data_IF_628924596825
#
_entry.id   IF_628924596825
#
_cell.length_a   1.000
_cell.length_b   1.000
_cell.length_c   1.000
_cell.angle_alpha   90.00
_cell.angle_beta   90.00
_cell.angle_gamma   90.00
#
_symmetry.space_group_name_H-M   'P 1'
#
loop_
_entity.id
_entity.type
_entity.pdbx_description
1 polymer ?
#
# COMPACT_ATOMS: atom_id res chain seq x y z
N UNK A 1 -26.38 -2.69 15.93
CA UNK A 1 -25.32 -2.90 17.05
C UNK A 1 -24.13 -2.63 16.42
N UNK A 2 -22.86 -2.17 16.53
CA UNK A 2 -21.50 -2.69 16.19
C UNK A 2 -21.38 -3.49 16.82
N UNK A 3 -20.38 -4.63 16.60
CA UNK A 3 -19.88 -5.89 17.28
C UNK A 3 -18.98 -4.96 18.13
N UNK A 4 -18.76 -5.45 19.52
CA UNK A 4 -17.34 -5.03 20.68
C UNK A 4 -16.10 -5.64 19.87
N UNK A 5 -15.21 -4.97 19.20
CA UNK A 5 -14.24 -5.51 18.74
C UNK A 5 -13.30 -6.30 19.62
N UNK A 6 -12.98 -7.45 19.24
CA UNK A 6 -12.17 -8.59 19.87
C UNK A 6 -10.78 -8.50 20.32
N UNK A 7 -10.24 -9.29 21.10
CA UNK A 7 -8.62 -9.27 21.72
C UNK A 7 -8.39 -9.07 20.03
N UNK A 8 -8.29 -10.25 19.00
CA UNK A 8 -7.28 -9.76 17.72
C UNK A 8 -7.62 -9.07 16.45
N UNK A 9 -9.18 -8.27 16.85
CA UNK A 9 -9.46 -7.43 15.95
C UNK A 9 -8.31 -6.07 16.49
N UNK A 10 -8.28 -5.79 17.72
CA UNK A 10 -7.44 -4.98 18.56
C UNK A 10 -5.84 -5.23 17.90
N UNK A 11 -5.62 -6.73 18.25
CA UNK A 11 -4.21 -6.76 17.34
C UNK A 11 -3.63 -6.46 16.55
N UNK A 12 -4.72 -6.71 15.09
CA UNK A 12 -5.00 -6.98 13.98
C UNK A 12 -4.84 -4.53 13.72
N UNK A 13 -5.56 -4.42 14.60
CA UNK A 13 -5.65 -2.57 14.16
C UNK A 13 -4.56 -1.84 14.83
N UNK A 14 -3.60 -2.87 15.75
CA UNK A 14 -2.27 -2.32 15.99
C UNK A 14 -1.41 -2.18 15.10
N UNK A 15 -1.60 -3.64 14.76
CA UNK A 15 -0.51 -3.99 13.68
C UNK A 15 -0.87 -2.98 12.46
N UNK A 16 -2.12 -2.88 12.06
CA UNK A 16 -2.51 -2.05 10.85
C UNK A 16 -1.56 -0.56 11.26
N UNK A 17 -2.20 -0.05 12.21
CA UNK A 17 -1.32 1.13 12.78
C UNK A 17 -0.05 1.04 12.49
N UNK A 18 0.40 -0.13 13.37
CA UNK A 18 2.55 -0.08 13.20
C UNK A 18 2.93 -0.10 11.80
N UNK A 19 2.19 -0.94 10.83
CA UNK A 19 2.33 -0.76 8.99
C UNK A 19 2.22 1.08 8.44
N UNK A 20 1.10 1.32 8.80
CA UNK A 20 0.90 2.82 8.32
C UNK A 20 1.71 3.82 8.72
N UNK A 21 2.24 3.52 9.58
CA UNK A 21 3.41 4.55 10.55
C UNK A 21 4.36 4.18 9.70
N UNK A 22 4.65 3.30 9.49
CA UNK A 22 6.30 2.77 8.77
C UNK A 22 6.15 3.69 7.36
N UNK A 23 4.74 3.73 6.95
CA UNK A 23 4.51 3.85 5.38
C UNK A 23 4.36 5.56 5.46
N UNK A 24 3.87 6.42 6.73
CA UNK A 24 4.40 7.58 7.04
C UNK A 24 5.47 8.06 7.14
N UNK A 25 6.39 7.39 7.60
CA UNK A 25 7.61 7.66 7.67
C UNK A 25 8.74 7.97 6.32
N UNK A 26 8.19 6.41 5.83
CA UNK A 26 8.77 6.10 4.21
C UNK A 26 8.26 7.57 3.16
N UNK A 27 7.28 7.42 3.01
CA UNK A 27 6.62 8.87 2.15
C UNK A 27 7.05 9.90 2.58
N UNK A 28 6.53 10.41 3.66
CA UNK A 28 7.09 11.90 4.35
C UNK A 28 8.54 12.17 3.80
N UNK A 29 9.46 11.83 4.09
CA UNK A 29 10.91 11.91 3.33
C UNK A 29 11.14 11.48 1.77
N UNK A 30 9.81 11.72 1.06
CA UNK A 30 10.08 10.98 -0.12
C UNK A 30 9.20 12.35 -0.71
N UNK A 31 8.22 12.86 0.10
CA UNK A 31 7.52 13.85 -0.20
C UNK A 31 8.25 15.36 -0.11
N UNK A 32 8.62 15.49 1.07
CA UNK A 32 9.30 17.04 1.67
C UNK A 32 10.85 17.02 1.28
N UNK A 33 11.28 16.11 0.31
CA UNK A 33 12.69 16.52 -0.53
C UNK A 33 12.45 15.76 -1.92
N UNK A 34 12.56 16.80 -2.68
CA UNK A 34 12.79 16.62 -3.98
C UNK A 34 13.53 15.83 -4.87
N UNK A 35 14.53 14.99 -4.08
CA UNK A 35 15.38 14.35 -4.79
C UNK A 35 15.19 13.23 -5.12
N UNK A 36 13.47 12.64 -4.30
CA UNK A 36 13.44 10.95 -4.52
C UNK A 36 12.82 11.47 -6.01
N UNK A 37 11.91 12.39 -6.21
CA UNK A 37 11.10 12.87 -7.73
C UNK A 37 12.03 13.08 -8.20
N UNK A 38 13.43 14.12 -8.80
CA UNK A 38 14.09 14.47 -9.71
C UNK A 38 15.33 13.39 -10.03
N UNK A 39 15.30 12.72 -9.33
CA UNK A 39 16.83 11.64 -9.28
C UNK A 39 16.47 10.41 -8.77
N UNK A 40 16.22 9.86 -7.45
CA UNK A 40 16.09 9.30 -7.21
C UNK A 40 15.30 7.68 -7.13
N UNK A 41 14.26 8.26 -8.14
CA UNK A 41 13.28 7.14 -8.27
C UNK A 41 13.93 6.03 -9.35
N UNK A 42 14.74 7.28 -10.27
CA UNK A 42 15.14 6.58 -11.58
C UNK A 42 16.71 6.09 -10.65
N UNK A 43 16.68 6.39 -9.85
CA UNK A 43 18.52 5.26 -9.45
C UNK A 43 18.26 4.20 -8.82
N UNK A 44 17.15 4.28 -8.11
CA UNK A 44 16.48 2.71 -7.44
C UNK A 44 15.79 1.86 -8.52
N UNK A 45 15.45 2.46 -9.81
CA UNK A 45 14.75 1.07 -10.98
C UNK A 45 15.85 0.98 -11.45
N UNK A 46 17.01 2.01 -12.01
CA UNK A 46 18.33 1.14 -12.45
C UNK A 46 19.53 0.42 -11.50
N UNK A 47 18.99 0.38 -10.00
CA UNK A 47 19.73 -0.72 -9.42
C UNK A 47 19.17 -1.59 -9.22
N UNK A 48 17.98 -1.52 -9.56
CA UNK A 48 16.75 -2.92 -9.66
C UNK A 48 17.33 -3.96 -10.98
N UNK A 49 17.20 -2.76 -11.75
CA UNK A 49 17.74 -3.44 -13.14
C UNK A 49 19.23 -4.25 -12.70
N UNK A 50 20.06 -3.65 -12.58
CA UNK A 50 21.49 -3.84 -11.80
C UNK A 50 21.63 -5.23 -11.15
N UNK A 51 20.68 -4.71 -10.00
CA UNK A 51 20.85 -5.85 -8.89
C UNK A 51 19.72 -7.25 -8.66
N UNK A 52 19.34 -7.54 -9.64
CA UNK A 52 18.37 -8.84 -9.96
C UNK A 52 17.12 -8.51 -10.17
N UNK A 53 16.70 -8.15 -11.68
CA UNK A 53 15.24 -8.12 -11.09
C UNK A 53 14.74 -9.68 -11.99
N UNK A 54 13.28 -9.78 -11.40
CA UNK A 54 12.72 -10.84 -12.23
C UNK A 54 12.41 -10.78 -13.89
N UNK A 55 12.77 -11.60 -14.59
CA UNK A 55 13.18 -11.26 -16.17
C UNK A 55 11.69 -10.72 -16.82
N UNK A 56 10.62 -11.07 -16.44
CA UNK A 56 9.20 -10.89 -16.71
C UNK A 56 9.19 -9.27 -16.38
N UNK A 57 9.61 -8.51 -15.72
CA UNK A 57 9.38 -7.37 -14.92
C UNK A 57 10.31 -6.19 -15.56
N UNK A 58 11.53 -6.60 -15.77
CA UNK A 58 12.88 -5.90 -16.59
C UNK A 58 11.99 -5.46 -17.92
N UNK A 59 11.37 -5.37 -18.54
CA UNK A 59 10.52 -4.67 -19.88
C UNK A 59 10.53 -3.53 -19.27
N UNK A 60 9.38 -4.19 -18.26
CA UNK A 60 8.31 -2.92 -17.82
C UNK A 60 9.29 -1.71 -16.88
N UNK A 61 10.43 -2.21 -16.08
CA UNK A 61 11.07 -1.28 -16.02
C UNK A 61 11.59 -0.27 -16.66
N UNK A 62 12.36 -0.93 -17.87
CA UNK A 62 12.84 -0.22 -18.92
C UNK A 62 12.36 0.41 -19.86
N UNK A 63 10.97 0.03 -19.89
CA UNK A 63 10.24 0.72 -21.06
C UNK A 63 9.28 1.87 -20.41
N UNK A 64 8.05 1.44 -19.83
CA UNK A 64 7.47 2.17 -19.62
C UNK A 64 7.04 2.98 -18.08
N UNK A 65 7.74 2.38 -17.48
CA UNK A 65 8.15 3.34 -15.76
C UNK A 65 9.81 4.22 -15.97
N UNK A 66 10.79 3.85 -16.68
CA UNK A 66 11.78 4.79 -17.08
C UNK A 66 11.62 5.84 -18.15
N UNK A 67 10.62 5.73 -19.24
CA UNK A 67 10.29 6.92 -19.72
C UNK A 67 9.49 7.63 -19.12
N UNK A 68 8.57 7.34 -17.64
CA UNK A 68 7.96 8.51 -17.51
C UNK A 68 8.38 8.43 -15.56
N UNK A 69 9.60 8.26 -15.33
CA UNK A 69 10.02 8.17 -14.22
C UNK A 69 9.56 9.21 -12.94
N UNK A 70 9.86 10.68 -13.70
CA UNK A 70 9.11 11.52 -12.77
C UNK A 70 7.38 11.66 -12.31
N UNK A 71 6.73 11.11 -13.29
CA UNK A 71 5.36 10.61 -13.07
C UNK A 71 5.18 9.73 -12.00
N UNK A 72 5.97 8.72 -12.26
CA UNK A 72 6.02 7.48 -11.20
C UNK A 72 6.30 7.89 -9.93
N UNK A 73 7.34 8.47 -9.85
CA UNK A 73 7.91 8.93 -8.78
C UNK A 73 7.05 9.75 -7.47
N UNK A 74 6.54 10.55 -8.40
CA UNK A 74 5.16 11.28 -7.76
C UNK A 74 3.95 10.67 -7.38
N UNK A 75 3.51 9.02 -7.94
CA UNK A 75 2.89 8.16 -7.50
C UNK A 75 3.62 7.41 -6.59
N UNK A 76 4.46 7.19 -6.83
CA UNK A 76 5.15 6.14 -5.58
C UNK A 76 4.64 6.91 -4.33
N UNK A 77 5.46 8.01 -4.22
CA UNK A 77 5.52 9.29 -3.25
C UNK A 77 4.19 9.56 -2.54
N UNK A 78 3.79 9.71 -3.22
CA UNK A 78 2.16 10.00 -2.69
C UNK A 78 1.35 9.03 -2.51
N UNK A 79 1.67 7.60 -3.00
CA UNK A 79 0.70 6.45 -2.92
C UNK A 79 1.36 5.49 -1.53
N UNK A 80 2.48 5.81 -1.38
CA UNK A 80 3.22 5.29 0.10
C UNK A 80 2.83 6.27 1.47
N UNK A 81 3.23 7.91 1.02
CA UNK A 81 2.37 8.61 2.00
C UNK A 81 0.79 8.42 2.59
N UNK A 82 0.01 8.10 1.25
CA UNK A 82 -1.49 7.68 1.17
C UNK A 82 -1.83 6.60 1.99
N UNK A 83 -1.17 5.93 1.48
CA UNK A 83 -1.68 4.19 2.38
C UNK A 83 -0.89 4.62 3.71
N UNK A 84 0.14 5.05 4.38
CA UNK A 84 -0.03 5.23 5.59
C UNK A 84 -0.85 6.13 6.52
N UNK A 85 -0.72 7.33 5.95
CA UNK A 85 -2.35 8.16 6.10
C UNK A 85 -3.97 7.13 6.41
N UNK A 86 -3.71 6.53 5.40
CA UNK A 86 -5.59 5.54 5.60
C UNK A 86 -4.82 4.41 6.43
N UNK A 87 -3.63 3.92 6.37
CA UNK A 87 -3.63 2.85 7.33
C UNK A 87 -3.27 3.32 8.91
N UNK A 88 -2.95 4.41 9.31
CA UNK A 88 -2.97 4.69 10.65
C UNK A 88 -3.97 5.28 11.22
N UNK A 89 -4.83 6.07 10.48
CA UNK A 89 -6.25 6.87 10.55
C UNK A 89 -7.50 5.77 10.91
N UNK A 90 -7.52 4.43 10.00
CA UNK A 90 -8.44 3.46 9.81
C UNK A 90 -9.18 3.87 9.03
N UNK A 91 -9.27 4.80 7.67
CA UNK A 91 -9.93 5.03 7.17
C UNK A 91 -9.48 4.56 5.38
N UNK A 92 -10.41 3.79 4.68
CA UNK A 92 -10.83 3.37 3.94
C UNK A 92 -9.73 2.13 3.67
N UNK A 93 -9.48 1.56 4.74
CA UNK A 93 -8.46 0.21 5.13
C UNK A 93 -8.51 -0.49 4.02
N UNK A 94 -9.62 -1.04 3.59
CA UNK A 94 -9.43 -2.43 2.52
C UNK A 94 -8.48 -1.49 0.83
N UNK A 95 -8.91 -0.60 0.55
CA UNK A 95 -8.27 -0.07 -0.36
C UNK A 95 -7.02 0.35 -0.34
N UNK A 96 -6.56 0.94 0.60
CA UNK A 96 -5.51 1.30 1.08
C UNK A 96 -4.25 -0.18 1.17
N UNK A 97 -5.13 -1.10 1.60
CA UNK A 97 -4.85 -2.58 1.85
C UNK A 97 -4.42 -3.29 0.77
N UNK A 98 -5.25 -2.92 -0.32
CA UNK A 98 -5.13 -3.75 -1.87
C UNK A 98 -4.11 -3.03 -2.42
N UNK A 99 -3.94 -1.99 -2.35
CA UNK A 99 -2.52 -1.07 -2.99
C UNK A 99 -1.25 -1.10 -2.63
N UNK A 100 -1.41 -1.05 -1.01
CA UNK A 100 -0.57 -1.97 -0.11
C UNK A 100 -0.09 -2.60 -0.46
N UNK A 101 -0.25 -3.82 -0.84
CA UNK A 101 -0.40 -5.44 -1.40
C UNK A 101 0.33 -5.34 -2.37
N UNK A 102 -0.29 -4.24 -3.63
CA UNK A 102 0.13 -4.54 -5.03
C UNK A 102 1.49 -3.59 -4.98
N UNK A 103 1.68 -3.02 -4.36
CA UNK A 103 3.12 -2.14 -4.46
C UNK A 103 4.15 -2.94 -3.70
N UNK A 104 3.93 -3.71 -2.67
CA UNK A 104 4.91 -4.38 -2.10
C UNK A 104 5.24 -5.83 -3.30
N UNK A 105 4.08 -6.33 -4.04
CA UNK A 105 4.28 -7.55 -5.17
C UNK A 105 5.20 -7.09 -6.14
N UNK A 106 4.91 -5.54 -6.13
CA UNK A 106 5.57 -4.80 -7.39
C UNK A 106 6.83 -4.78 -7.14
N UNK A 107 7.65 -4.28 -5.58
CA UNK A 107 9.13 -4.14 -4.89
C UNK A 107 9.51 -5.61 -5.45
N UNK A 108 8.79 -6.73 -4.81
CA UNK A 108 9.28 -7.73 -4.27
C UNK A 108 10.11 -8.33 -5.73
N UNK A 109 8.83 -8.57 -6.69
CA UNK A 109 9.66 -8.64 -8.36
C UNK A 109 10.16 -7.86 -8.98
N UNK A 110 10.55 -6.63 -8.56
CA UNK A 110 11.41 -5.65 -9.09
C UNK A 110 12.96 -6.14 -8.65
N UNK A 111 13.06 -6.64 -7.29
CA UNK A 111 14.69 -6.80 -6.73
C UNK A 111 14.90 -8.34 -6.34
N UNK A 112 15.95 -8.23 -5.97
CA UNK A 112 16.45 -9.30 -5.59
C UNK A 112 16.61 -10.30 -6.14
N UNK A 113 16.29 -10.78 -7.41
CA UNK A 113 15.49 -11.62 -8.05
C UNK A 113 17.45 -12.83 -7.72
N UNK A 114 17.31 -13.99 -6.99
CA UNK A 114 18.55 -15.14 -6.76
C UNK A 114 18.93 -15.44 -8.64
N UNK A 115 18.26 -15.69 -9.76
CA UNK A 115 18.77 -16.24 -10.38
C UNK A 115 17.99 -17.45 -10.91
N UNK A 116 17.85 -17.97 -11.73
CA UNK A 116 17.49 -19.39 -12.36
C UNK A 116 18.01 -20.28 -11.89
N UNK A 117 17.22 -21.78 -11.40
CA UNK A 117 18.47 -22.82 -10.30
C UNK A 117 18.86 -22.42 -8.91
N UNK A 118 17.98 -21.30 -8.38
CA UNK A 118 18.37 -21.29 -6.74
C UNK A 118 17.44 -21.91 -6.52
N UNK A 119 17.85 -22.34 -5.11
CA UNK A 119 17.23 -23.38 -3.96
C UNK A 119 16.22 -22.30 -3.46
N UNK A 120 14.65 -22.78 -3.63
CA UNK A 120 13.82 -22.53 -2.64
C UNK A 120 13.57 -21.33 -1.44
N UNK A 121 14.43 -21.33 -0.66
CA UNK A 121 14.76 -20.81 0.41
C UNK A 121 15.31 -19.25 0.05
N UNK A 122 16.19 -19.28 -0.82
CA UNK A 122 17.08 -18.43 -1.49
C UNK A 122 15.87 -16.56 -1.93
N UNK A 123 15.08 -17.24 -2.47
CA UNK A 123 13.77 -16.29 -2.75
C UNK A 123 12.97 -15.70 -1.89
N UNK A 124 12.98 -16.78 -0.78
CA UNK A 124 12.06 -15.98 0.31
C UNK A 124 13.20 -15.09 1.40
N UNK A 125 14.26 -16.06 1.42
CA UNK A 125 15.61 -15.12 1.98
C UNK A 125 15.73 -13.35 1.26
N UNK A 126 15.69 -13.46 0.01
CA UNK A 126 15.74 -12.49 -0.86
C UNK A 126 14.65 -11.47 -0.75
N UNK A 127 13.32 -12.13 -0.73
CA UNK A 127 12.33 -11.62 -0.57
C UNK A 127 11.89 -10.92 0.82
N UNK A 128 12.14 -10.85 2.16
CA UNK A 128 11.87 -10.53 2.94
C UNK A 128 11.75 -8.59 3.36
N UNK A 129 12.38 -8.65 2.65
CA UNK A 129 12.04 -6.65 2.88
C UNK A 129 10.70 -6.40 2.27
N UNK A 130 10.05 -7.03 1.51
CA UNK A 130 8.76 -6.92 0.70
C UNK A 130 7.80 -8.00 1.36
N UNK A 131 8.18 -9.22 1.40
CA UNK A 131 7.09 -10.14 1.50
C UNK A 131 6.22 -10.39 2.79
N UNK A 132 6.85 -9.40 4.18
CA UNK A 132 6.72 -9.58 5.19
C UNK A 132 5.24 -8.15 5.17
N UNK A 133 5.40 -7.22 4.47
CA UNK A 133 4.57 -6.13 4.69
C UNK A 133 3.52 -6.64 3.59
N UNK A 134 3.83 -7.47 2.97
CA UNK A 134 3.04 -7.79 1.73
C UNK A 134 1.75 -9.02 2.23
N UNK A 135 2.37 -9.61 3.20
CA UNK A 135 1.41 -10.57 3.95
C UNK A 135 0.53 -9.79 5.09
N UNK A 136 1.44 -8.73 5.54
CA UNK A 136 0.73 -7.94 6.25
C UNK A 136 -1.45 -7.22 5.83
N UNK A 137 -0.17 -6.95 4.77
CA UNK A 137 -1.38 -6.02 3.90
C UNK A 137 -2.47 -7.18 3.26
N UNK A 138 -2.30 -8.45 2.86
CA UNK A 138 -3.27 -9.84 2.77
C UNK A 138 -3.84 -9.68 4.07
N UNK A 139 -3.42 -9.93 5.20
CA UNK A 139 -3.80 -9.86 6.53
C UNK A 139 -5.02 -9.15 7.03
N UNK A 140 -4.98 -7.75 6.07
CA UNK A 140 -5.27 -6.28 6.76
C UNK A 140 -6.91 -6.64 5.58
N UNK A 141 -6.88 -7.14 4.46
CA UNK A 141 -7.55 -7.33 3.26
C UNK A 141 -8.49 -8.23 3.52
N UNK A 142 -7.68 -9.25 3.88
CA UNK A 142 -8.69 -10.40 4.19
C UNK A 142 -9.39 -10.31 5.96
N UNK A 143 -9.26 -9.77 6.57
CA UNK A 143 -9.35 -10.00 8.18
C UNK A 143 -10.24 -8.41 8.23
N UNK A 144 -10.54 -7.93 9.63
CA UNK A 144 -11.54 -7.22 9.88
C UNK A 144 -10.17 -6.00 10.49
N UNK A 145 -9.28 -5.38 9.70
CA UNK A 145 -7.98 -4.24 10.41
C UNK A 145 -8.63 -3.24 10.81
N UNK A 146 -9.79 -2.47 10.68
CA UNK A 146 -10.60 -1.29 10.71
C UNK A 146 -11.66 -1.75 11.64
N UNK A 147 -11.55 -2.82 12.23
CA UNK A 147 -13.02 -3.48 13.74
C UNK A 147 -12.65 -2.28 15.04
N UNK A 148 -11.37 -2.36 14.83
CA UNK A 148 -11.01 -1.30 16.19
C UNK A 148 -10.13 -0.23 15.58
N UNK A 149 -9.73 1.20 16.86
CA UNK A 149 -9.09 2.20 16.60
C UNK A 149 -9.33 2.60 15.36
N UNK A 150 -10.53 3.07 14.47
CA UNK A 150 -10.45 3.76 13.24
C UNK A 150 -11.25 5.13 13.62
N UNK A 151 -10.92 6.49 12.40
CA UNK A 151 -11.71 7.60 12.67
C UNK A 151 -13.34 7.31 11.62
N UNK A 152 -13.80 7.59 12.63
CA UNK A 152 -15.43 7.26 11.74
C UNK A 152 -15.40 9.09 11.38
N UNK A 153 -15.53 9.04 10.10
CA UNK A 153 -15.61 10.05 9.22
C UNK A 153 -17.21 10.71 9.11
N UNK A 154 -17.78 11.83 9.39
CA UNK A 154 -18.89 12.08 9.18
C UNK A 154 -19.32 12.04 8.03
N UNK A 155 -19.98 11.04 7.29
CA UNK A 155 -20.80 11.14 5.66
C UNK A 155 -22.08 12.11 6.30
N UNK A 156 -22.47 12.55 5.42
CA UNK A 156 -23.77 13.48 5.53
C UNK A 156 -24.57 12.45 4.57
N UNK A 157 -25.65 11.59 5.60
CA UNK A 157 -26.32 10.97 5.20
C UNK A 157 -27.68 11.97 4.36
N UNK A 158 -27.64 11.61 2.98
CA UNK A 158 -28.36 12.35 1.51
C UNK A 158 -29.42 11.49 2.68
N UNK A 159 -30.87 12.37 3.32
CA UNK A 159 -32.09 12.62 3.75
C UNK A 159 -32.66 12.18 2.62
N UNK A 160 -32.71 10.91 1.82
CA UNK A 160 -34.28 11.48 0.50
C UNK A 160 -35.13 11.88 1.18
N UNK A 161 -35.58 12.72 0.94
CA UNK A 161 -36.87 13.31 1.00
C UNK A 161 -38.25 12.34 0.35
N UNK A 162 -38.78 11.60 1.02
CA UNK A 162 -39.70 11.27 -0.13
C UNK A 162 -40.69 11.72 0.13
N UNK A 163 -41.35 12.80 -0.58
CA UNK A 163 -42.72 13.80 -0.64
C UNK A 163 -43.50 12.32 -1.07
N UNK A 164 -44.53 11.66 -0.08
CA UNK A 164 -45.65 11.05 -0.27
C UNK A 164 -46.44 11.88 -0.92
N UNK A 165 -47.03 11.50 -1.94
CA UNK A 165 -48.12 12.29 -2.96
C UNK A 165 -49.44 11.71 -2.32
N UNK A 166 -49.62 11.88 -0.91
CA UNK A 166 -51.02 11.56 -0.67
C UNK A 166 -51.82 11.82 0.42
N UNK A 167 -53.13 12.93 0.00
CA UNK A 167 -54.16 13.59 0.46
C UNK A 167 -54.71 15.03 -0.06
N UNK A 168 -55.09 14.79 -0.92
CA UNK A 168 -56.36 15.87 -1.48
C UNK A 168 -57.30 14.97 -2.23
N UNK A 169 -58.74 14.74 -1.63
CA UNK A 169 -59.73 15.31 -1.17
C UNK A 169 -60.56 15.95 -2.18
#
# INVERSE_FOLDING_TARGET
MTPIPTRNDRALALLRIAVGVLFLVFGEYKVADSKFVDSGFRYWIERFLQGGVYPFVAPVLRGPILAHAHAWAWLVALGELSIGIALALGICVRLASAFGLAFMLALLFSSNYPGPGAPLWQYFGAALDHLVLALCFGAFLAGRADAAFRIKLPWPARSASRSDPAARG
#
